data_IF_441805493625
#
_entry.id   IF_441805493625
#
_cell.length_a   1.000
_cell.length_b   1.000
_cell.length_c   1.000
_cell.angle_alpha   90.00
_cell.angle_beta   90.00
_cell.angle_gamma   90.00
#
_symmetry.space_group_name_H-M   'P 1'
#
loop_
_entity.id
_entity.type
_entity.pdbx_description
1 polymer ?
#
# COMPACT_ATOMS: atom_id res chain seq x y z
N UNK A 1 0.79 -11.41 -20.28
CA UNK A 1 0.34 -10.80 -19.23
C UNK A 1 -1.39 -10.96 -20.08
N UNK A 2 -2.37 -10.55 -19.01
CA UNK A 2 -3.67 -10.03 -19.39
C UNK A 2 -4.04 -9.24 -18.42
N UNK A 3 -4.58 -8.21 -19.50
CA UNK A 3 -5.32 -6.94 -19.02
C UNK A 3 -6.72 -6.81 -18.86
N UNK A 4 -7.36 -6.87 -17.65
CA UNK A 4 -9.23 -6.18 -17.94
C UNK A 4 -9.41 -5.11 -18.57
N UNK A 5 -10.74 -4.58 -17.98
CA UNK A 5 -11.21 -3.68 -19.05
C UNK A 5 -10.53 -1.87 -18.28
N UNK A 6 -10.65 -1.36 -19.08
CA UNK A 6 -10.73 0.52 -18.44
C UNK A 6 -9.13 0.00 -17.71
N UNK A 7 -8.15 -0.57 -18.53
CA UNK A 7 -6.62 -0.37 -17.88
C UNK A 7 -6.00 0.46 -18.45
N UNK A 8 -5.48 1.41 -17.39
CA UNK A 8 -4.80 2.68 -18.37
C UNK A 8 -2.70 2.43 -17.63
N UNK A 9 -1.99 1.93 -19.14
CA UNK A 9 -0.90 2.04 -18.58
C UNK A 9 0.25 3.03 -19.17
N UNK A 10 0.73 3.88 -18.97
CA UNK A 10 1.48 4.75 -19.27
C UNK A 10 2.67 4.42 -19.99
N UNK A 11 3.27 5.61 -20.79
CA UNK A 11 4.40 4.68 -21.95
C UNK A 11 6.17 4.55 -21.07
N UNK A 12 6.28 3.65 -21.76
CA UNK A 12 7.43 3.04 -21.81
C UNK A 12 7.16 2.22 -20.65
N UNK A 13 6.40 1.78 -20.50
CA UNK A 13 6.05 0.60 -19.14
C UNK A 13 6.08 -0.80 -19.92
N UNK A 14 6.79 -1.58 -18.71
CA UNK A 14 7.07 -3.27 -19.14
C UNK A 14 6.43 -3.77 -18.16
N UNK A 15 5.42 -5.03 -18.66
CA UNK A 15 4.73 -5.74 -17.78
C UNK A 15 5.19 -7.01 -18.40
N UNK A 16 5.75 -7.82 -16.77
CA UNK A 16 6.53 -8.89 -17.31
C UNK A 16 5.47 -10.40 -17.67
N UNK A 17 5.90 -11.59 -18.33
CA UNK A 17 5.43 -12.71 -18.19
C UNK A 17 4.28 -13.20 -17.64
N UNK A 18 3.19 -13.54 -17.75
CA UNK A 18 2.40 -14.24 -17.10
C UNK A 18 1.72 -13.71 -15.70
N UNK A 19 1.54 -12.10 -15.69
CA UNK A 19 1.33 -11.16 -15.03
C UNK A 19 -0.45 -10.34 -15.01
N UNK A 20 -1.20 -10.55 -14.29
CA UNK A 20 -2.45 -10.09 -14.60
C UNK A 20 -2.89 -9.07 -14.10
N UNK A 21 -3.54 -7.94 -14.75
CA UNK A 21 -4.04 -6.73 -14.10
C UNK A 21 -5.34 -6.70 -14.54
N UNK A 22 -6.19 -6.60 -13.06
CA UNK A 22 -7.53 -6.39 -12.97
C UNK A 22 -8.35 -4.69 -13.61
N UNK A 23 -9.52 -4.96 -13.70
CA UNK A 23 -9.90 -3.24 -14.55
C UNK A 23 -9.27 -2.27 -13.52
N UNK A 24 -9.91 -1.01 -13.88
CA UNK A 24 -9.46 0.08 -13.67
C UNK A 24 -8.51 0.51 -13.00
N UNK A 25 -6.99 -0.54 -13.14
CA UNK A 25 -5.64 -0.29 -12.85
C UNK A 25 -5.28 0.66 -13.69
N UNK A 26 -4.27 1.93 -12.75
CA UNK A 26 -3.61 3.15 -13.39
C UNK A 26 -2.04 2.78 -12.98
N UNK A 27 -1.17 2.21 -14.38
CA UNK A 27 0.15 2.62 -14.00
C UNK A 27 0.87 3.73 -15.03
N UNK A 28 1.89 4.72 -14.04
CA UNK A 28 2.22 6.01 -14.33
C UNK A 28 3.19 5.22 -15.21
N UNK A 29 3.93 6.32 -16.18
CA UNK A 29 4.83 5.79 -17.05
C UNK A 29 6.34 5.38 -16.54
N UNK A 30 7.09 4.81 -17.44
CA UNK A 30 8.38 4.29 -17.03
C UNK A 30 8.25 3.52 -16.10
N UNK A 31 7.36 2.78 -15.49
CA UNK A 31 7.00 1.60 -14.72
C UNK A 31 7.50 0.11 -15.29
N UNK A 32 8.09 -0.24 -14.46
CA UNK A 32 8.34 -1.84 -14.40
C UNK A 32 7.64 -2.84 -13.67
N UNK A 33 7.10 -3.59 -14.25
CA UNK A 33 6.40 -4.90 -13.56
C UNK A 33 6.66 -6.20 -13.75
N UNK A 34 7.26 -6.93 -12.68
CA UNK A 34 7.61 -8.20 -12.87
C UNK A 34 7.25 -9.39 -13.38
N UNK A 35 7.36 -10.39 -13.42
CA UNK A 35 6.25 -11.47 -13.81
C UNK A 35 5.72 -12.09 -12.81
N UNK A 36 4.68 -12.85 -12.97
CA UNK A 36 3.83 -13.72 -11.81
C UNK A 36 3.07 -12.52 -11.51
N UNK A 37 2.84 -11.07 -11.40
CA UNK A 37 2.57 -10.59 -10.83
C UNK A 37 0.94 -10.20 -10.75
N UNK A 38 0.05 -9.83 -9.82
CA UNK A 38 -1.03 -9.71 -9.91
C UNK A 38 -1.51 -8.47 -9.30
N UNK A 39 -2.11 -7.39 -9.83
CA UNK A 39 -2.79 -5.84 -9.12
C UNK A 39 -4.18 -6.14 -9.81
N UNK A 40 -4.64 -5.49 -8.08
CA UNK A 40 -6.19 -5.78 -8.18
C UNK A 40 -6.97 -4.73 -8.50
N UNK A 41 -8.40 -4.84 -8.53
CA UNK A 41 -8.73 -3.80 -9.13
C UNK A 41 -8.58 -2.12 -8.64
N UNK A 42 -8.62 -1.42 -9.59
CA UNK A 42 -8.54 -0.24 -9.14
C UNK A 42 -7.19 0.68 -8.31
N UNK A 43 -6.12 -0.72 -8.09
CA UNK A 43 -4.78 -0.05 -7.61
C UNK A 43 -4.53 0.99 -8.76
N UNK A 44 -3.61 1.80 -7.80
CA UNK A 44 -2.83 2.91 -9.06
C UNK A 44 -0.42 2.59 -8.70
N UNK A 45 -0.70 2.64 -9.96
CA UNK A 45 1.09 2.77 -9.35
C UNK A 45 2.01 3.99 -10.15
N UNK A 46 2.66 5.03 -9.30
CA UNK A 46 3.33 5.39 -9.74
C UNK A 46 4.34 5.21 -10.65
N UNK A 47 5.00 6.19 -11.08
CA UNK A 47 5.50 6.34 -12.58
C UNK A 47 7.25 6.02 -11.94
N UNK A 48 8.00 5.55 -13.00
CA UNK A 48 9.75 5.03 -12.80
C UNK A 48 9.70 4.51 -11.45
N UNK A 49 8.99 3.16 -11.28
CA UNK A 49 9.57 2.33 -9.89
C UNK A 49 9.52 1.26 -10.74
N UNK A 50 9.73 0.01 -10.08
CA UNK A 50 10.06 -1.35 -10.33
C UNK A 50 9.97 -2.51 -9.61
N UNK A 51 8.77 -3.47 -9.63
CA UNK A 51 8.21 -4.04 -9.14
C UNK A 51 8.26 -5.54 -9.39
N UNK A 52 8.73 -5.99 -8.03
CA UNK A 52 9.36 -7.23 -8.49
C UNK A 52 8.71 -8.58 -8.86
N UNK A 53 8.92 -9.86 -9.23
CA UNK A 53 8.58 -10.59 -9.81
C UNK A 53 7.45 -11.71 -8.47
N UNK A 54 6.51 -12.10 -8.70
CA UNK A 54 5.43 -12.75 -7.72
C UNK A 54 5.30 -11.87 -6.45
N UNK A 55 5.14 -10.39 -6.84
CA UNK A 55 4.08 -9.48 -6.26
C UNK A 55 2.70 -9.90 -6.31
N UNK A 56 2.00 -9.05 -5.34
CA UNK A 56 0.59 -9.40 -5.46
C UNK A 56 -0.10 -8.13 -4.52
N UNK A 57 -0.41 -7.18 -5.55
CA UNK A 57 -1.45 -5.77 -5.02
C UNK A 57 -2.60 -5.90 -4.62
N UNK A 58 -3.22 -5.70 -3.71
CA UNK A 58 -4.71 -5.65 -3.41
C UNK A 58 -5.26 -4.79 -4.11
N UNK A 59 -6.55 -4.64 -4.43
CA UNK A 59 -7.51 -4.02 -4.69
C UNK A 59 -7.26 -2.40 -4.43
N UNK A 60 -7.31 -1.34 -4.76
CA UNK A 60 -7.44 -0.07 -4.71
C UNK A 60 -6.39 0.14 -3.54
N UNK A 61 -5.32 -0.38 -4.13
CA UNK A 61 -3.98 -0.32 -2.99
C UNK A 61 -3.46 0.49 -4.03
N UNK A 62 -2.18 2.19 -3.35
CA UNK A 62 -1.64 2.99 -4.55
C UNK A 62 -0.37 2.35 -4.12
N UNK A 63 0.39 2.14 -4.95
CA UNK A 63 1.87 1.55 -4.68
C UNK A 63 2.76 2.98 -5.19
N UNK A 64 3.42 3.64 -4.04
CA UNK A 64 4.22 4.95 -4.43
C UNK A 64 5.58 4.47 -4.30
N UNK A 65 6.10 3.51 -4.26
CA UNK A 65 7.57 2.86 -4.04
C UNK A 65 8.08 2.04 -5.19
N UNK A 66 9.40 1.77 -5.19
CA UNK A 66 9.43 0.20 -5.74
C UNK A 66 9.47 -0.83 -4.93
N UNK A 67 9.06 -2.30 -4.90
CA UNK A 67 8.77 -3.27 -4.51
C UNK A 67 10.15 -4.11 -4.51
N UNK A 68 10.84 -4.65 -3.56
CA UNK A 68 11.94 -5.08 -4.40
C UNK A 68 11.91 -6.65 -3.60
N UNK A 69 11.15 -6.86 -3.23
CA UNK A 69 10.73 -8.19 -2.85
C UNK A 69 9.59 -9.25 -2.96
N UNK A 70 9.20 -10.27 -3.44
CA UNK A 70 7.93 -11.22 -3.54
C UNK A 70 7.36 -11.03 -2.16
N UNK A 71 5.73 -10.97 -2.80
CA UNK A 71 4.76 -10.80 -1.63
C UNK A 71 3.52 -10.27 -1.83
N UNK A 72 2.68 -9.82 -0.72
CA UNK A 72 1.21 -9.30 -1.18
C UNK A 72 1.69 -7.81 -0.20
N UNK A 73 1.06 -6.75 -1.36
CA UNK A 73 0.97 -6.06 -0.70
C UNK A 73 -0.47 -4.98 -0.68
N UNK A 74 -0.71 -4.02 0.18
CA UNK A 74 -2.18 -3.97 0.72
C UNK A 74 -1.90 -2.47 1.51
N UNK A 75 -2.19 -1.21 0.83
CA UNK A 75 -2.52 0.16 1.69
C UNK A 75 -3.61 0.54 2.00
N UNK A 76 -4.02 1.47 2.74
CA UNK A 76 -5.34 1.78 3.44
C UNK A 76 -6.00 2.66 3.20
N UNK A 77 -7.00 1.68 1.62
CA UNK A 77 -7.99 2.58 1.31
C UNK A 77 -9.58 3.18 1.62
N UNK A 78 -9.52 2.35 2.81
CA UNK A 78 -10.48 2.63 3.24
C UNK A 78 -10.83 3.55 4.85
N UNK A 79 -9.83 4.45 4.59
CA UNK A 79 -9.93 5.75 5.60
C UNK A 79 -10.92 6.86 5.32
N UNK A 80 -11.76 6.99 6.36
CA UNK A 80 -12.97 8.22 6.85
C UNK A 80 -13.00 9.19 5.02
N UNK A 81 -13.89 9.43 4.86
CA UNK A 81 -14.02 10.60 3.81
C UNK A 81 -13.69 12.08 4.78
N UNK A 82 -13.13 12.62 4.10
CA UNK A 82 -13.25 14.02 5.28
C UNK A 82 -12.51 15.34 4.82
N UNK A 83 -12.76 15.96 5.43
CA UNK A 83 -11.77 17.37 4.50
C UNK A 83 -10.41 17.29 4.70
N UNK A 84 -9.78 17.85 3.30
CA UNK A 84 -8.46 17.26 3.83
C UNK A 84 -7.89 17.52 4.98
N UNK A 85 -8.27 19.15 5.48
CA UNK A 85 -7.38 19.44 6.93
C UNK A 85 -7.51 18.65 8.11
N UNK A 86 -8.60 17.68 7.67
CA UNK A 86 -8.97 16.42 9.11
C UNK A 86 -7.52 15.41 8.28
N UNK A 87 -7.81 15.63 7.46
CA UNK A 87 -7.28 14.12 6.17
C UNK A 87 -5.24 14.12 6.92
N UNK A 88 -5.25 15.13 7.21
CA UNK A 88 -3.69 16.08 7.11
C UNK A 88 -3.19 15.08 8.59
N UNK A 89 -4.17 15.74 9.62
CA UNK A 89 -3.90 15.00 10.75
C UNK A 89 -4.17 13.99 11.36
N UNK A 90 -5.44 13.25 10.59
CA UNK A 90 -4.78 11.11 10.94
C UNK A 90 -3.88 11.34 10.01
N UNK A 91 -3.19 11.86 8.99
CA UNK A 91 -2.35 11.03 8.12
C UNK A 91 -1.15 10.95 8.87
N UNK A 92 -0.90 12.25 9.48
CA UNK A 92 -0.37 12.48 10.82
C UNK A 92 -0.02 10.76 11.77
N UNK A 93 -0.89 11.00 12.27
CA UNK A 93 -1.23 9.99 13.18
C UNK A 93 -0.89 8.86 13.19
N UNK A 94 -1.48 8.73 11.69
CA UNK A 94 -1.32 7.09 11.11
C UNK A 94 0.65 6.61 11.34
N UNK A 95 1.00 7.93 10.72
CA UNK A 95 2.39 7.24 10.56
C UNK A 95 2.95 7.37 11.97
N UNK A 96 2.60 7.40 13.48
CA UNK A 96 2.82 7.05 14.57
C UNK A 96 2.32 6.40 15.25
N UNK A 97 1.71 5.37 14.81
CA UNK A 97 0.43 4.59 15.64
C UNK A 97 1.27 3.40 16.24
N UNK A 98 2.49 3.05 16.10
CA UNK A 98 3.10 2.00 16.91
C UNK A 98 3.89 2.30 17.77
N UNK A 99 4.02 3.62 18.03
CA UNK A 99 4.56 4.63 18.65
C UNK A 99 3.64 4.92 19.88
N UNK A 100 2.46 5.17 19.19
CA UNK A 100 1.31 5.13 20.18
C UNK A 100 0.91 3.87 21.28
N UNK A 101 0.71 2.79 20.29
CA UNK A 101 0.76 1.40 20.54
C UNK A 101 1.66 0.98 21.36
N UNK A 102 3.06 1.40 21.53
CA UNK A 102 4.08 0.99 22.60
C UNK A 102 4.11 2.27 23.62
N UNK A 103 3.70 3.29 23.81
CA UNK A 103 3.24 4.00 25.03
C UNK A 103 2.12 3.34 25.44
N UNK A 104 1.05 3.27 25.22
CA UNK A 104 0.04 2.78 25.89
C UNK A 104 0.38 1.13 26.66
N UNK A 105 1.34 0.63 26.12
CA UNK A 105 1.53 -0.78 26.44
C UNK A 105 2.28 -0.76 28.01
N UNK A 106 3.59 0.61 27.48
CA UNK A 106 4.38 1.24 28.63
C UNK A 106 3.46 1.54 29.88
N UNK A 107 2.67 2.88 29.83
CA UNK A 107 1.40 2.96 30.60
C UNK A 107 0.43 2.30 31.37
N UNK A 108 0.41 1.29 30.67
CA UNK A 108 -0.28 -0.12 31.05
C UNK A 108 0.72 -0.85 32.19
N UNK A 109 1.54 -1.07 32.15
CA UNK A 109 2.51 -1.68 32.73
C UNK A 109 2.86 -1.08 33.90
N UNK A 110 3.12 0.30 33.59
CA UNK A 110 2.85 1.19 34.92
C UNK A 110 2.20 1.20 36.13
N UNK A 111 1.12 1.22 35.46
CA UNK A 111 -0.48 1.27 36.42
C UNK A 111 -0.63 0.04 36.68
N UNK A 112 -0.02 -1.42 36.55
CA UNK A 112 -0.15 -2.40 36.88
C UNK A 112 1.13 -2.61 38.35
N UNK A 113 1.70 -2.19 38.00
CA UNK A 113 3.33 -1.71 38.77
C UNK A 113 2.67 -1.18 40.03
N UNK A 114 2.14 -0.15 39.98
CA UNK A 114 1.43 0.81 41.16
C UNK A 114 0.39 0.15 42.02
N UNK A 115 -0.27 -0.89 41.00
CA UNK A 115 -1.31 -1.54 41.56
C UNK A 115 -0.57 -2.62 42.52
N UNK A 116 0.07 -3.16 42.12
CA UNK A 116 0.83 -4.37 43.08
C UNK A 116 1.59 -3.58 43.78
N UNK A 117 2.35 -2.47 44.21
CA UNK A 117 2.90 -1.83 45.07
C UNK A 117 2.00 -1.29 46.17
N UNK A 118 0.73 -1.55 46.35
CA UNK A 118 -0.58 -1.37 47.02
C UNK A 118 -0.37 -2.22 48.05
#
# INVERSE_FOLDING_TARGET
SKLDDQVMIGHNCRIGAHSAIAGCVGIAGSTKVGQRCTIGGGAGIVGHIEIADDVHISGFTLVSKSISQPGTYTSISSTPFTTHADWLKLAAHLRHLDTYAEKLKTLQDKIKQLEQDK
#
